data_IF_225534143926
#
_entry.id   IF_225534143926
#
_cell.length_a   1.000
_cell.length_b   1.000
_cell.length_c   1.000
_cell.angle_alpha   90.00
_cell.angle_beta   90.00
_cell.angle_gamma   90.00
#
_symmetry.space_group_name_H-M   'P 1'
#
loop_
_entity.id
_entity.type
_entity.pdbx_description
1 polymer ?
#
# COMPACT_ATOMS: atom_id res chain seq x y z
N UNK A 1 0.29 -10.22 16.24
CA UNK A 1 1.71 -9.50 15.85
C UNK A 1 1.61 -9.03 14.70
N UNK A 2 2.73 -8.59 14.81
CA UNK A 2 2.66 -6.96 14.09
C UNK A 2 3.38 -7.16 12.37
N UNK A 3 2.99 -7.03 11.65
CA UNK A 3 3.10 -6.94 10.52
C UNK A 3 4.52 -5.81 10.39
N UNK A 4 5.56 -6.08 9.64
CA UNK A 4 6.68 -5.23 9.12
C UNK A 4 6.54 -4.78 7.87
N UNK A 5 7.33 -3.47 7.87
CA UNK A 5 7.42 -2.83 6.37
C UNK A 5 8.32 -3.45 5.92
N UNK A 6 8.21 -3.80 4.35
CA UNK A 6 9.29 -4.68 3.71
C UNK A 6 9.83 -3.70 2.29
N UNK A 7 8.82 -3.37 1.45
CA UNK A 7 9.21 -2.30 0.80
C UNK A 7 7.65 -1.45 0.12
N UNK A 8 7.93 -0.21 -0.51
CA UNK A 8 7.10 0.34 -1.13
C UNK A 8 7.54 0.73 -2.69
N UNK A 9 6.18 0.65 -3.65
CA UNK A 9 6.54 0.59 -4.83
C UNK A 9 5.32 1.30 -5.36
N UNK A 10 5.40 2.24 -6.83
CA UNK A 10 4.27 2.25 -7.32
C UNK A 10 3.03 1.69 -7.65
N UNK A 11 2.23 1.88 -7.18
CA UNK A 11 0.73 1.16 -7.91
C UNK A 11 0.12 1.73 -9.00
N UNK A 12 0.61 1.13 -10.51
CA UNK A 12 -0.11 1.36 -11.35
C UNK A 12 -0.51 0.13 -12.14
N UNK A 13 -1.88 0.36 -12.64
CA UNK A 13 -2.80 -0.73 -13.58
C UNK A 13 -2.53 -0.05 -14.78
N UNK A 14 -2.03 -0.82 -15.67
CA UNK A 14 -1.99 -0.79 -17.10
C UNK A 14 -3.24 -0.91 -17.55
N UNK A 15 -4.44 -1.40 -17.28
CA UNK A 15 -5.78 -1.75 -17.38
C UNK A 15 -6.59 -0.54 -17.13
N UNK A 16 -6.12 0.10 -16.33
CA UNK A 16 -7.10 0.96 -15.97
C UNK A 16 -7.72 1.45 -14.76
N UNK A 17 -7.77 -0.57 -14.43
CA UNK A 17 -8.27 -0.50 -13.01
C UNK A 17 -7.66 0.11 -11.76
N UNK A 18 -8.32 0.62 -10.78
CA UNK A 18 -7.93 1.63 -9.69
C UNK A 18 -8.28 1.07 -8.53
N UNK A 19 -7.63 0.87 -7.32
CA UNK A 19 -8.02 0.03 -5.97
C UNK A 19 -7.59 1.77 -5.19
N UNK A 20 -9.01 1.07 -4.44
CA UNK A 20 -8.92 2.31 -3.54
C UNK A 20 -7.49 2.51 -2.17
N UNK A 21 -7.53 3.14 -1.81
CA UNK A 21 -6.45 3.47 -0.60
C UNK A 21 -7.01 2.70 0.72
N UNK A 22 -6.31 1.98 1.10
CA UNK A 22 -6.98 1.36 2.62
C UNK A 22 -7.48 2.22 3.50
N UNK A 23 -7.12 3.59 3.64
CA UNK A 23 -7.09 4.43 5.28
C UNK A 23 -8.59 5.50 4.27
N UNK A 24 -8.11 6.29 3.40
CA UNK A 24 -8.88 7.35 3.01
C UNK A 24 -10.00 7.33 2.16
N UNK A 25 -10.12 6.25 1.15
CA UNK A 25 -10.68 5.21 0.10
C UNK A 25 -10.07 6.17 -1.50
N UNK A 26 -9.68 7.25 -1.07
CA UNK A 26 -8.88 7.89 -2.44
C UNK A 26 -8.03 7.01 -3.17
N UNK A 27 -8.39 7.34 -4.69
CA UNK A 27 -7.42 5.98 -5.55
C UNK A 27 -5.92 5.92 -5.06
N UNK A 28 -5.22 4.55 -4.91
CA UNK A 28 -4.29 4.36 -4.53
C UNK A 28 -3.24 4.66 -5.46
N UNK A 29 -2.21 5.51 -5.36
CA UNK A 29 -1.07 5.80 -6.24
C UNK A 29 0.29 4.91 -5.86
N UNK A 30 0.76 4.00 -4.68
CA UNK A 30 1.46 3.57 -3.91
C UNK A 30 1.12 2.43 -3.16
N UNK A 31 1.68 1.33 -3.32
CA UNK A 31 1.34 -0.05 -2.77
C UNK A 31 2.45 -0.37 -1.32
N UNK A 32 2.53 -0.62 -0.21
CA UNK A 32 2.95 -1.15 0.33
C UNK A 32 2.99 -2.64 0.57
N UNK A 33 3.72 -3.01 1.40
CA UNK A 33 4.39 -4.45 1.18
C UNK A 33 4.87 -4.52 2.42
N UNK A 34 4.63 -5.17 3.24
CA UNK A 34 4.40 -5.94 4.54
C UNK A 34 4.72 -7.12 4.92
N UNK A 35 5.43 -7.62 5.64
CA UNK A 35 5.67 -9.10 5.86
C UNK A 35 5.29 -9.29 7.33
N UNK A 36 4.62 -10.44 7.45
CA UNK A 36 4.33 -11.39 9.16
C UNK A 36 4.66 -12.65 8.85
N UNK A 37 4.87 -13.18 10.18
CA UNK A 37 5.49 -14.66 10.35
C UNK A 37 4.65 -15.92 9.11
N UNK A 38 5.42 -15.72 7.47
CA UNK A 38 5.43 -16.98 7.24
C UNK A 38 4.49 -16.11 5.72
N UNK A 39 4.21 -14.83 5.75
CA UNK A 39 2.62 -14.58 5.17
C UNK A 39 3.38 -12.77 4.22
N UNK A 40 2.70 -12.24 3.55
CA UNK A 40 3.20 -11.33 2.78
C UNK A 40 1.88 -10.40 2.66
N UNK A 41 2.25 -8.92 3.32
CA UNK A 41 0.32 -8.56 3.12
C UNK A 41 1.04 -7.17 2.53
N UNK A 42 -0.12 -6.87 1.40
CA UNK A 42 0.40 -5.51 0.25
C UNK A 42 -1.28 -4.63 0.27
N UNK A 43 -0.72 -3.62 1.12
CA UNK A 43 -1.85 -2.63 1.39
C UNK A 43 -1.37 -1.25 -0.07
N UNK A 44 -2.88 -0.62 -0.68
CA UNK A 44 -2.67 0.44 -0.97
C UNK A 44 -3.05 1.50 -0.49
N UNK A 45 -2.16 2.42 -1.24
CA UNK A 45 -1.83 3.90 -0.26
C UNK A 45 -2.13 4.62 -1.17
N UNK A 46 -2.86 6.38 -0.86
CA UNK A 46 -2.96 6.87 -1.94
C UNK A 46 -1.78 7.84 -1.63
N UNK A 47 -1.18 8.70 -2.25
CA UNK A 47 -0.06 9.79 -1.92
C UNK A 47 0.47 10.06 -0.69
N UNK A 48 -1.41 10.41 0.03
CA UNK A 48 -0.75 11.36 1.22
C UNK A 48 -1.04 10.70 2.41
N UNK A 49 -1.97 9.18 2.40
CA UNK A 49 -1.29 8.36 2.96
C UNK A 49 0.03 7.52 3.54
N UNK A 50 0.48 7.37 2.30
CA UNK A 50 2.17 6.44 2.30
C UNK A 50 2.67 7.26 2.98
N UNK A 51 2.63 8.82 3.10
CA UNK A 51 3.47 9.60 3.34
C UNK A 51 3.25 9.51 4.93
N UNK A 52 1.56 9.78 5.51
CA UNK A 52 1.61 9.50 6.54
C UNK A 52 2.18 8.17 7.43
N UNK A 53 1.89 7.12 7.07
CA UNK A 53 1.82 5.72 7.60
C UNK A 53 3.18 5.09 7.47
N UNK A 54 4.12 5.46 6.38
CA UNK A 54 5.67 5.14 6.05
C UNK A 54 6.03 6.23 6.05
N UNK A 55 6.87 6.39 7.08
CA UNK A 55 8.35 7.45 6.86
C UNK A 55 9.09 6.82 6.90
#
# INVERSE_FOLDING_TARGET
MEKKFSSMRAFADVRGNTKPCVICGNTATQEAIFTVEGATIIEKYCDSCAKKEIK
#
